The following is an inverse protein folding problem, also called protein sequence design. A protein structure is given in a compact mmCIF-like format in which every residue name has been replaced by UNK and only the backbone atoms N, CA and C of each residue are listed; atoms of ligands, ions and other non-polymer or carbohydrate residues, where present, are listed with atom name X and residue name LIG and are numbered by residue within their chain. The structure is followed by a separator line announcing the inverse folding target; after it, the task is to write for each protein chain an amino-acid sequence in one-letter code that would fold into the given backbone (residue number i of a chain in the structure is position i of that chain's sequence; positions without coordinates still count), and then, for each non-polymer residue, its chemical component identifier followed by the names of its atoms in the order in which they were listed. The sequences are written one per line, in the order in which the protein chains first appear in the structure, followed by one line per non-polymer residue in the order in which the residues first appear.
data_IF_674832260811
#
_entry.id   IF_674832260811
#
_cell.length_a   1.000
_cell.length_b   1.000
_cell.length_c   1.000
_cell.angle_alpha   90.00
_cell.angle_beta   90.00
_cell.angle_gamma   90.00
#
_symmetry.space_group_name_H-M   'P 1'
#
loop_
_entity.id
_entity.type
_entity.pdbx_description
1 polymer ?
#
# COMPACT_ATOMS: atom_id res chain seq x y z
N UNK A 1 -1.63 -4.09 18.72
CA UNK A 1 -1.70 -5.34 17.70
C UNK A 1 -2.01 -6.10 18.61
N UNK A 2 -3.18 -6.93 17.85
CA UNK A 2 -4.07 -8.25 17.88
C UNK A 2 -3.15 -9.00 17.21
N UNK A 3 -1.72 -10.39 17.58
CA UNK A 3 -1.21 -10.68 16.79
C UNK A 3 -2.06 -11.80 16.54
N UNK A 4 -2.04 -12.23 15.70
CA UNK A 4 -2.73 -13.56 14.53
C UNK A 4 -2.16 -14.61 15.56
N UNK A 5 -2.73 -14.85 17.12
CA UNK A 5 -2.45 -16.18 17.88
C UNK A 5 -3.51 -17.19 17.03
N UNK A 6 -3.27 -18.61 18.00
CA UNK A 6 -4.01 -19.61 18.07
C UNK A 6 -5.38 -19.06 17.67
N UNK A 7 -6.35 -18.25 18.30
CA UNK A 7 -7.34 -17.51 18.80
C UNK A 7 -7.92 -17.42 17.40
N UNK A 8 -7.25 -16.16 16.93
CA UNK A 8 -7.42 -15.80 15.40
C UNK A 8 -7.80 -16.77 14.48
N UNK A 9 -6.50 -17.74 14.69
CA UNK A 9 -7.49 -18.92 13.46
C UNK A 9 -8.37 -19.88 13.60
N UNK A 10 -9.01 -19.70 14.81
CA UNK A 10 -10.02 -20.85 15.45
C UNK A 10 -11.39 -19.08 15.01
N UNK A 11 -10.64 -18.09 15.21
CA UNK A 11 -12.04 -17.11 14.20
C UNK A 11 -12.36 -16.58 13.06
N UNK A 12 -11.31 -17.14 12.59
CA UNK A 12 -10.94 -17.12 11.06
C UNK A 12 -11.89 -18.28 10.44
N UNK A 13 -11.83 -19.02 10.82
CA UNK A 13 -12.79 -20.67 10.86
C UNK A 13 -14.17 -20.99 11.33
N UNK A 14 -14.54 -20.26 12.67
CA UNK A 14 -15.62 -20.36 13.01
C UNK A 14 -16.62 -19.30 12.71
N UNK A 15 -16.39 -18.46 11.67
CA UNK A 15 -17.25 -17.49 11.47
C UNK A 15 -18.07 -17.83 10.47
N UNK A 16 -19.10 -17.88 9.53
CA UNK A 16 -19.95 -18.03 8.06
C UNK A 16 -19.38 -17.03 7.41
N UNK A 17 -19.06 -16.85 6.00
CA UNK A 17 -18.07 -16.17 5.16
C UNK A 17 -18.71 -14.83 5.05
N UNK A 18 -19.91 -14.56 4.79
CA UNK A 18 -20.47 -13.08 4.78
C UNK A 18 -19.88 -12.44 6.01
N UNK A 19 -20.30 -13.21 7.55
CA UNK A 19 -19.74 -12.35 8.65
C UNK A 19 -18.06 -11.68 8.36
N UNK A 20 -17.10 -12.89 8.26
CA UNK A 20 -16.22 -12.92 7.75
C UNK A 20 -15.38 -12.26 7.27
N UNK A 21 -15.93 -11.67 5.96
CA UNK A 21 -15.74 -10.91 4.70
C UNK A 21 -16.51 -9.43 5.31
N UNK A 22 -17.38 -9.53 5.56
CA UNK A 22 -17.86 -8.27 6.20
C UNK A 22 -17.00 -7.33 7.92
N UNK A 23 -16.32 -8.44 8.39
CA UNK A 23 -15.22 -8.26 9.34
C UNK A 23 -13.73 -7.82 8.55
N UNK A 24 -13.61 -8.75 8.07
CA UNK A 24 -12.54 -8.21 6.95
C UNK A 24 -12.40 -7.01 6.50
N UNK A 25 -13.11 -6.87 5.87
CA UNK A 25 -13.34 -5.53 5.02
C UNK A 25 -13.57 -4.46 6.19
N UNK A 26 -13.68 -4.46 7.17
CA UNK A 26 -13.87 -3.30 8.21
C UNK A 26 -11.73 -3.18 8.66
N UNK A 27 -11.20 -4.19 8.61
CA UNK A 27 -9.81 -4.57 9.35
C UNK A 27 -9.01 -3.38 7.80
N UNK A 28 -7.77 -2.52 9.11
CA UNK A 28 -7.19 -2.15 7.98
C UNK A 28 -5.81 -2.74 7.23
N UNK A 29 -5.05 -2.25 6.78
CA UNK A 29 -3.62 -2.94 5.74
C UNK A 29 -2.53 -3.66 7.33
N UNK A 30 -2.58 -2.79 8.09
CA UNK A 30 -2.05 -2.97 9.56
C UNK A 30 -2.09 -4.71 10.37
N UNK A 31 -3.62 -4.80 10.38
CA UNK A 31 -4.58 -6.01 10.54
C UNK A 31 -3.39 -7.29 9.65
N UNK A 32 -3.20 -7.15 8.55
CA UNK A 32 -3.23 -7.91 7.61
C UNK A 32 -1.58 -8.30 7.65
N UNK A 33 -0.75 -7.26 8.01
CA UNK A 33 0.78 -7.01 8.17
C UNK A 33 0.87 -8.26 9.41
N UNK A 34 -0.07 -8.38 10.27
CA UNK A 34 0.23 -8.97 11.30
C UNK A 34 0.34 -10.45 11.62
N UNK A 35 0.50 -10.80 9.88
CA UNK A 35 0.46 -12.36 9.49
C UNK A 35 1.70 -12.84 9.63
N UNK A 36 2.78 -12.01 9.93
CA UNK A 36 4.42 -12.54 10.47
C UNK A 36 4.57 -13.70 10.16
N UNK A 37 3.74 -14.76 11.01
CA UNK A 37 3.92 -16.41 10.94
C UNK A 37 2.96 -17.36 10.15
N UNK A 38 3.55 -18.23 9.57
CA UNK A 38 2.79 -19.08 8.34
C UNK A 38 1.63 -19.51 9.30
N UNK A 39 0.53 -19.30 8.80
CA UNK A 39 -0.83 -19.53 8.76
C UNK A 39 -0.88 -21.10 8.31
N UNK A 40 -1.47 -22.05 8.83
CA UNK A 40 -2.11 -23.43 8.40
C UNK A 40 -2.87 -22.99 6.84
N UNK A 41 -2.50 -23.31 5.99
CA UNK A 41 -2.61 -23.02 4.22
C UNK A 41 -4.06 -22.68 4.21
N UNK A 42 -5.02 -23.76 4.94
CA UNK A 42 -6.68 -23.52 4.61
C UNK A 42 -7.30 -22.07 5.48
N UNK A 43 -6.58 -22.02 6.46
CA UNK A 43 -6.89 -20.70 7.41
C UNK A 43 -6.20 -19.55 6.51
N UNK A 44 -4.99 -19.57 6.05
CA UNK A 44 -4.17 -18.77 4.95
C UNK A 44 -5.03 -18.53 3.72
N UNK A 45 -4.94 -19.64 2.63
CA UNK A 45 -6.11 -19.12 1.80
C UNK A 45 -7.71 -18.33 2.09
N UNK A 46 -8.57 -18.86 3.02
CA UNK A 46 -9.77 -18.42 3.42
C UNK A 46 -9.06 -16.51 3.85
N UNK A 47 -8.33 -16.08 4.70
CA UNK A 47 -8.04 -14.93 5.01
C UNK A 47 -7.90 -14.36 3.55
N UNK A 48 -7.19 -14.86 2.61
CA UNK A 48 -6.62 -14.41 1.41
C UNK A 48 -7.35 -14.22 0.22
N UNK A 49 -8.40 -14.77 0.51
CA UNK A 49 -9.88 -14.64 -0.44
C UNK A 49 -10.69 -13.57 0.32
N UNK A 50 -11.19 -13.82 1.34
CA UNK A 50 -12.18 -13.08 1.81
C UNK A 50 -11.87 -11.36 2.35
N UNK A 51 -10.37 -11.36 2.33
CA UNK A 51 -9.96 -10.29 2.77
C UNK A 51 -8.84 -9.21 2.48
N UNK A 52 -7.68 -9.64 2.12
CA UNK A 52 -6.45 -9.67 1.02
C UNK A 52 -7.25 -8.81 -0.28
N UNK A 53 -8.21 -9.62 -0.60
CA UNK A 53 -8.15 -9.74 -2.32
C UNK A 53 -8.96 -8.23 -2.13
N UNK A 54 -10.12 -7.68 -0.90
CA UNK A 54 -10.32 -6.71 -1.11
C UNK A 54 -9.46 -5.50 -1.01
N UNK A 55 -8.76 -5.75 0.31
CA UNK A 55 -7.92 -4.78 0.33
C UNK A 55 -6.97 -4.69 -0.51
N UNK A 56 -6.40 -5.04 -1.37
CA UNK A 56 -5.58 -4.97 -2.95
C UNK A 56 -6.69 -4.05 -3.59
N UNK A 57 -7.98 -4.16 -4.27
CA UNK A 57 -8.79 -3.83 -4.97
C UNK A 57 -8.79 -2.41 -4.26
N UNK A 58 -9.10 -1.78 -2.72
CA UNK A 58 -9.10 -0.72 -2.46
C UNK A 58 -7.84 0.56 -2.94
N UNK A 59 -6.61 -0.82 -2.79
CA UNK A 59 -5.32 0.01 -3.23
C UNK A 59 -5.39 0.42 -4.41
N UNK A 60 -5.56 -0.42 -5.20
CA UNK A 60 -5.27 0.01 -6.30
C UNK A 60 -6.45 0.98 -7.25
N UNK A 61 -7.66 1.06 -6.47
CA UNK A 61 -8.41 2.14 -6.62
C UNK A 61 -8.01 3.80 -5.68
N UNK A 62 -6.88 3.45 -5.13
CA UNK A 62 -6.35 4.71 -4.40
C UNK A 62 -5.32 4.93 -5.30
N UNK A 63 -4.55 3.85 -5.67
CA UNK A 63 -3.45 3.90 -6.69
C UNK A 63 -4.31 5.25 -7.94
N UNK A 64 -5.01 4.74 -8.74
CA UNK A 64 -5.43 5.75 -9.33
C UNK A 64 -6.09 6.49 -9.66
N UNK A 65 -6.78 6.77 -8.20
CA UNK A 65 -7.10 8.59 -7.62
C UNK A 65 -5.90 9.31 -7.77
N UNK A 66 -4.60 8.59 -7.09
CA UNK A 66 -3.52 9.54 -6.87
C UNK A 66 -3.15 10.08 -8.21
N UNK A 67 -3.20 8.78 -9.00
CA UNK A 67 -2.70 9.37 -10.82
C UNK A 67 -3.39 10.35 -11.22
N UNK A 68 -4.38 10.13 -11.08
CA UNK A 68 -5.80 11.34 -11.63
C UNK A 68 -5.72 12.55 -11.26
N UNK A 69 -5.12 12.23 -9.86
CA UNK A 69 -4.50 13.93 -9.37
C UNK A 69 -3.73 14.51 -9.41
N UNK A 70 -2.27 13.67 -10.11
CA UNK A 70 -1.06 14.61 -10.43
C UNK A 70 -1.30 14.24 -12.02
N UNK A 71 -2.23 14.22 -12.76
CA UNK A 71 -2.47 14.42 -13.97
C UNK A 71 -3.02 15.60 -14.46
N UNK A 72 -3.85 16.03 -12.92
CA UNK A 72 -4.63 17.38 -13.18
C UNK A 72 -4.36 18.73 -12.09
N UNK A 73 -2.67 18.49 -12.03
CA UNK A 73 -2.07 19.32 -11.27
C UNK A 73 -2.30 20.77 -12.91
N UNK A 74 -2.84 22.06 -12.20
CA UNK A 74 -2.50 22.80 -13.19
C UNK A 74 -0.78 23.43 -13.46
N UNK A 75 -0.07 22.98 -14.17
CA UNK A 75 1.43 23.27 -14.34
C UNK A 75 1.32 24.51 -14.83
N UNK A 76 0.59 25.35 -15.38
CA UNK A 76 1.05 26.05 -16.50
C UNK A 76 1.34 27.37 -15.99
N UNK A 77 0.64 27.61 -14.31
CA UNK A 77 1.48 28.55 -13.64
C UNK A 77 2.45 28.57 -12.59
N UNK A 78 3.24 27.24 -12.90
CA UNK A 78 4.57 27.33 -11.54
C UNK A 78 5.60 26.81 -13.03
N UNK A 79 6.33 27.90 -13.45
CA UNK A 79 7.47 27.50 -14.47
C UNK A 79 8.52 27.13 -13.41
N UNK A 80 8.97 26.55 -12.59
CA UNK A 80 9.89 26.43 -11.72
C UNK A 80 10.68 24.79 -12.12
N UNK A 81 11.67 24.56 -12.27
CA UNK A 81 12.13 23.00 -12.29
C UNK A 81 12.33 22.87 -11.17
N UNK A 82 11.63 22.63 -9.94
CA UNK A 82 11.13 22.38 -8.86
C UNK A 82 10.12 21.50 -9.37
N UNK A 83 8.78 22.30 -10.18
CA UNK A 83 8.08 21.38 -9.98
C UNK A 83 8.05 20.31 -10.73
N UNK A 84 8.79 20.50 -11.89
CA UNK A 84 9.43 19.21 -13.12
C UNK A 84 10.10 18.36 -11.77
N UNK A 85 11.24 18.56 -11.08
CA UNK A 85 11.69 17.31 -10.35
C UNK A 85 10.52 16.99 -9.38
N UNK A 86 9.77 17.40 -8.87
CA UNK A 86 8.79 16.91 -8.31
C UNK A 86 7.75 15.81 -9.24
N UNK A 87 7.12 16.01 -10.24
CA UNK A 87 6.47 15.41 -10.74
C UNK A 87 7.30 13.96 -10.97
N UNK A 88 8.93 13.99 -11.52
CA UNK A 88 9.41 13.02 -11.64
C UNK A 88 9.36 12.34 -10.44
N UNK A 89 9.79 12.62 -9.06
CA UNK A 89 9.52 11.46 -8.31
C UNK A 89 8.34 11.01 -7.75
N UNK A 90 7.50 11.86 -8.20
CA UNK A 90 6.00 11.01 -7.86
C UNK A 90 5.90 9.57 -9.24
N UNK A 91 6.16 10.12 -10.33
CA UNK A 91 5.98 9.33 -11.38
C UNK A 91 6.99 8.02 -10.99
N UNK A 92 8.28 8.29 -10.33
CA UNK A 92 8.86 6.87 -10.45
C UNK A 92 8.64 6.32 -9.11
N UNK A 93 8.01 7.72 -7.79
CA UNK A 93 7.22 6.58 -6.88
C UNK A 93 6.04 5.40 -7.19
N UNK A 94 5.01 5.98 -8.28
CA UNK A 94 4.08 5.78 -8.61
C UNK A 94 4.59 4.47 -9.47
N UNK A 95 5.93 4.34 -10.54
CA UNK A 95 6.06 3.44 -11.12
C UNK A 95 6.12 2.28 -9.63
N UNK A 96 7.46 2.46 -9.20
CA UNK A 96 7.56 1.40 -7.71
C UNK A 96 6.51 1.20 -6.93
N UNK A 97 5.57 1.77 -6.51
CA UNK A 97 3.98 1.12 -6.33
C UNK A 97 3.29 0.28 -7.30
N UNK A 98 3.65 0.46 -8.51
CA UNK A 98 2.73 -0.43 -9.70
C UNK A 98 3.63 -1.99 -9.68
N UNK A 99 4.95 -1.73 -9.43
CA UNK A 99 5.73 -2.85 -9.48
C UNK A 99 5.23 -3.54 -8.07
N UNK A 100 4.50 -3.37 -7.20
CA UNK A 100 4.20 -4.37 -6.15
C UNK A 100 2.67 -4.73 -6.84
N UNK A 101 1.59 -4.32 -7.50
CA UNK A 101 0.96 -5.15 -8.16
C UNK A 101 1.43 -6.10 -8.96
N UNK A 102 2.67 -5.91 -9.88
CA UNK A 102 3.12 -6.86 -10.60
C UNK A 102 3.55 -8.19 -9.59
N UNK A 103 4.36 -7.83 -8.80
CA UNK A 103 4.32 -9.04 -7.60
C UNK A 103 3.68 -9.99 -7.33
N UNK A 104 2.29 -8.79 -7.21
CA UNK A 104 1.10 -9.96 -6.27
C UNK A 104 0.81 -10.95 -7.54
N UNK A 105 0.90 -10.20 -8.96
CA UNK A 105 0.17 -11.17 -10.14
C UNK A 105 1.14 -12.41 -10.22
N UNK A 106 2.67 -12.30 -10.04
CA UNK A 106 3.57 -12.93 -10.41
C UNK A 106 3.25 -13.89 -9.35
N UNK A 107 3.15 -13.87 -8.11
CA UNK A 107 2.67 -14.70 -6.90
C UNK A 107 1.01 -15.81 -7.04
N UNK A 108 0.47 -14.61 -8.19
CA UNK A 108 -0.37 -15.74 -8.49
C UNK A 108 -0.24 -16.75 -9.52
N UNK A 109 0.46 -16.29 -10.53
CA UNK A 109 1.05 -16.92 -11.53
C UNK A 109 2.06 -17.83 -11.43
N UNK A 110 2.67 -17.83 -10.06
CA UNK A 110 3.59 -18.94 -9.54
C UNK A 110 3.47 -20.00 -8.63
N UNK A 111 1.90 -19.83 -8.43
CA UNK A 111 1.02 -20.58 -7.40
C UNK A 111 1.51 -20.27 -6.46
N UNK A 112 2.49 -19.39 -5.57
CA UNK A 112 2.91 -19.69 -4.32
C UNK A 112 1.65 -20.09 -3.32
N UNK A 113 2.15 -20.87 -2.11
CA UNK A 113 1.37 -21.10 -1.54
C UNK A 113 0.66 -20.01 -0.55
N UNK A 114 -0.88 -19.78 0.01
CA UNK A 114 -1.41 -18.57 0.39
C UNK A 114 -0.38 -18.60 1.84
N UNK A 115 -0.35 -19.45 2.41
CA UNK A 115 0.55 -19.11 3.85
C UNK A 115 1.72 -18.65 3.50
N UNK A 116 2.36 -18.05 2.43
CA UNK A 116 3.65 -17.32 1.96
C UNK A 116 3.10 -15.98 1.60
N UNK A 117 1.84 -16.10 0.84
CA UNK A 117 1.45 -14.66 0.10
C UNK A 117 1.09 -14.08 0.95
N UNK A 118 0.07 -14.52 2.20
CA UNK A 118 -0.39 -13.59 3.05
C UNK A 118 0.72 -13.16 4.10
N UNK A 119 1.41 -13.23 4.11
CA UNK A 119 2.97 -13.08 4.57
C UNK A 119 3.34 -11.80 3.78
N UNK A 120 4.24 -12.02 2.48
CA UNK A 120 4.89 -11.15 1.66
C UNK A 120 3.85 -10.34 1.12
N UNK A 121 2.62 -10.54 1.06
CA UNK A 121 1.70 -9.57 0.35
C UNK A 121 1.37 -8.68 1.33
N UNK A 122 1.25 -8.66 2.81
CA UNK A 122 0.56 -8.50 3.76
C UNK A 122 1.37 -6.84 3.92
N UNK A 123 2.81 -7.56 3.65
CA UNK A 123 3.64 -6.19 4.01
C UNK A 123 4.27 -4.99 2.60
N UNK A 124 3.90 -6.25 1.86
CA UNK A 124 3.75 -5.13 0.33
C UNK A 124 2.26 -4.34 0.71
N UNK A 125 1.22 -4.97 0.57
CA UNK A 125 0.13 -4.09 0.83
C UNK A 125 0.24 -2.80 1.70
N UNK A 126 0.56 -2.97 3.23
CA UNK A 126 0.90 -2.20 3.94
C UNK A 126 1.75 -1.03 3.59
N UNK A 127 2.96 -1.75 2.83
CA UNK A 127 3.53 -0.22 2.32
C UNK A 127 3.42 0.37 1.25
N UNK A 128 2.59 -0.55 0.44
CA UNK A 128 1.80 0.78 -1.15
C UNK A 128 0.67 1.54 -0.60
N UNK A 129 -0.24 0.91 0.48
CA UNK A 129 -1.29 1.84 1.39
C UNK A 129 -0.79 3.35 1.80
N UNK A 130 0.50 2.92 2.46
CA UNK A 130 1.22 3.82 3.24
C UNK A 130 2.03 4.89 2.02
N UNK A 131 2.54 4.33 1.09
CA UNK A 131 3.12 5.41 0.13
C UNK A 131 2.00 5.88 -0.37
N UNK A 132 1.02 5.68 -1.05
CA UNK A 132 -0.54 6.12 -1.95
C UNK A 132 -0.67 7.21 -0.36
N UNK A 133 -0.83 6.95 0.65
CA UNK A 133 -1.13 8.38 1.50
C UNK A 133 -0.29 9.37 1.75
N UNK A 134 1.11 9.02 1.57
CA UNK A 134 2.12 9.66 1.65
C UNK A 134 1.72 10.51 0.65
N UNK A 135 1.73 10.73 -0.45
CA UNK A 135 1.99 11.66 -2.02
C UNK A 135 0.28 11.93 -1.42
N UNK A 136 -0.61 11.65 -1.17
CA UNK A 136 -2.01 12.15 -1.08
C UNK A 136 -2.22 13.20 -0.24
N UNK A 137 -1.67 13.25 0.99
CA UNK A 137 -0.71 14.23 1.76
C UNK A 137 0.03 15.53 1.02
N UNK A 138 0.80 14.94 0.18
CA UNK A 138 1.95 16.24 -0.41
C UNK A 138 1.14 16.98 -1.30
N UNK A 139 0.16 16.14 -2.28
CA UNK A 139 -0.93 16.70 -3.12
C UNK A 139 -1.76 17.35 -2.49
N UNK A 140 -2.35 17.31 -1.31
CA UNK A 140 -3.44 18.24 -0.69
C UNK A 140 -2.18 19.44 0.26
N UNK A 141 -1.03 19.40 0.04
CA UNK A 141 -0.71 20.49 0.49
C UNK A 141 0.01 21.12 -0.69
N UNK A 142 0.06 20.63 -2.26
CA UNK A 142 0.84 21.36 -3.49
C UNK A 142 0.76 22.59 -3.37
N UNK A 143 -0.36 23.41 -3.67
CA UNK A 143 -0.43 24.61 -3.31
C UNK A 143 0.02 25.94 -1.94
N UNK A 144 -0.25 24.77 -1.26
CA UNK A 144 0.50 25.58 0.09
C UNK A 144 1.93 25.73 0.62
N UNK A 145 2.80 25.02 -0.57
CA UNK A 145 4.45 24.68 0.35
C UNK A 145 5.18 26.29 -0.74
N UNK A 146 4.25 26.75 -1.23
CA UNK A 146 5.23 27.78 -1.38
C UNK A 146 5.09 29.00 -0.40
N UNK A 147 5.54 28.66 0.74
CA UNK A 147 5.93 30.02 1.63
C UNK A 147 7.01 29.82 3.11
N UNK A 148 7.61 28.18 2.87
CA UNK A 148 8.63 27.74 4.01
C UNK A 148 9.61 26.63 2.95
N UNK A 149 10.26 26.98 2.71
CA UNK A 149 11.86 25.99 1.93
C UNK A 149 12.24 25.25 2.74
N UNK A 150 12.32 25.47 4.33
CA UNK A 150 12.57 24.02 5.21
C UNK A 150 11.92 22.87 5.03
N UNK A 151 10.44 23.41 4.98
CA UNK A 151 9.31 22.06 5.18
C UNK A 151 9.53 21.10 4.20
N UNK A 152 9.85 21.88 2.85
CA UNK A 152 9.65 21.42 1.44
C UNK A 152 10.82 20.11 1.78
N UNK A 153 12.68 20.78 2.06
CA UNK A 153 13.44 20.04 1.61
C UNK A 153 13.39 18.94 2.95
N UNK A 154 12.49 19.02 3.90
CA UNK A 154 12.56 17.67 4.68
C UNK A 154 11.52 17.02 4.77
N UNK A 155 10.35 17.26 3.75
CA UNK A 155 9.66 16.40 3.28
C UNK A 155 9.89 16.05 1.54
N UNK A 156 10.82 16.34 0.82
CA UNK A 156 11.80 15.85 0.03
C UNK A 156 12.77 14.84 0.74
N UNK A 157 13.41 14.87 1.76
CA UNK A 157 14.25 14.44 2.14
C UNK A 157 13.74 12.26 3.07
N UNK A 158 12.20 12.83 4.14
CA UNK A 158 11.50 12.06 4.18
C UNK A 158 11.16 11.23 2.89
N UNK A 159 10.98 11.95 1.52
CA UNK A 159 10.41 10.79 0.17
C UNK A 159 11.32 9.98 0.19
N UNK A 160 12.64 10.77 -0.14
CA UNK A 160 13.96 10.00 -0.50
C UNK A 160 14.13 9.06 0.52
N UNK A 161 13.96 8.96 2.13
CA UNK A 161 14.45 7.75 3.14
C UNK A 161 13.26 6.43 2.75
N UNK A 162 12.07 6.95 2.36
CA UNK A 162 11.24 6.06 2.11
C UNK A 162 11.31 5.38 0.72
N UNK A 163 11.61 6.13 -0.47
CA UNK A 163 12.22 5.28 -1.79
C UNK A 163 13.44 4.42 -1.48
N UNK A 164 14.46 4.91 -0.63
CA UNK A 164 15.62 3.91 -0.32
C UNK A 164 15.45 3.30 0.87
N UNK A 165 14.61 2.93 1.25
CA UNK A 165 13.85 1.85 2.64
C UNK A 165 14.49 0.57 2.08
N UNK A 166 15.34 0.12 2.50
CA UNK A 166 16.22 -1.48 1.70
C UNK A 166 14.37 -2.42 1.95
N UNK A 167 13.73 -1.85 2.56
CA UNK A 167 12.04 -2.67 2.51
C UNK A 167 11.27 -2.90 1.40
N UNK A 168 11.82 -2.20 0.62
CA UNK A 168 11.41 -2.26 -0.74
C UNK A 168 12.47 -2.85 -1.79
N UNK A 169 13.18 -3.10 -1.26
CA UNK A 169 14.39 -3.66 -1.78
C UNK A 169 14.46 -5.10 -1.46
N UNK A 170 13.62 -6.03 -2.31
CA UNK A 170 13.44 -7.70 -2.76
C UNK A 170 14.23 -7.82 -3.58
#
# INVERSE_FOLDING_TARGET
MEKLTGEVAEWLCGLPEEKLEKELSSKSAEFFKGSEKFLPEVVAERLYNMGFKEQWIKVEEKAKEVESRISKLDLDEVLDEEVEERLEVFSEFLNKLFQAFEIREEHENKKILFSHRVVLEGKLLCSVRKGLTLIGNILDNFKKVDKDEYVTALKRQKLNEVICCPSFVL
#
